data_IF_256118520681
#
_entry.id   IF_256118520681
#
_cell.length_a   1.000
_cell.length_b   1.000
_cell.length_c   1.000
_cell.angle_alpha   90.00
_cell.angle_beta   90.00
_cell.angle_gamma   90.00
#
_symmetry.space_group_name_H-M   'P 1'
#
loop_
_entity.id
_entity.type
_entity.pdbx_description
1 polymer ?
#
# COMPACT_ATOMS: atom_id res chain seq x y z
N UNK A 1 -40.28 14.18 -16.16
CA UNK A 1 -40.58 12.88 -15.42
C UNK A 1 -39.71 11.92 -15.40
N UNK A 2 -39.87 11.24 -16.98
CA UNK A 2 -39.43 9.93 -17.20
C UNK A 2 -37.79 9.69 -17.46
N UNK A 3 -37.21 10.80 -17.53
CA UNK A 3 -35.96 11.04 -17.48
C UNK A 3 -35.19 10.78 -16.26
N UNK A 4 -35.95 11.54 -15.45
CA UNK A 4 -35.24 11.72 -13.99
C UNK A 4 -35.47 10.85 -13.57
N UNK A 5 -36.71 9.51 -13.41
CA UNK A 5 -36.90 8.17 -13.42
C UNK A 5 -35.91 7.61 -13.50
N UNK A 6 -35.29 7.42 -14.85
CA UNK A 6 -34.33 6.32 -15.68
C UNK A 6 -33.01 6.84 -14.64
N UNK A 7 -32.20 8.44 -14.49
CA UNK A 7 -31.24 8.67 -14.16
C UNK A 7 -31.23 8.36 -12.78
N UNK A 8 -32.21 8.45 -11.35
CA UNK A 8 -32.40 7.95 -10.11
C UNK A 8 -31.83 6.28 -10.48
N UNK A 9 -32.72 5.62 -11.69
CA UNK A 9 -32.66 3.62 -11.72
C UNK A 9 -31.15 3.53 -12.09
N UNK A 10 -30.23 4.52 -13.00
CA UNK A 10 -28.87 4.21 -13.17
C UNK A 10 -28.24 4.41 -12.18
N UNK A 11 -28.70 5.58 -11.44
CA UNK A 11 -27.55 5.68 -10.56
C UNK A 11 -27.36 4.99 -9.01
N UNK A 12 -28.83 4.21 -8.72
CA UNK A 12 -29.26 3.18 -8.05
C UNK A 12 -28.24 2.53 -8.23
N UNK A 13 -28.56 1.72 -9.37
CA UNK A 13 -27.63 0.27 -10.19
C UNK A 13 -26.07 0.64 -9.98
N UNK A 14 -25.64 1.80 -10.25
CA UNK A 14 -24.13 2.56 -9.94
C UNK A 14 -23.93 2.09 -8.74
N UNK A 15 -24.27 2.57 -7.77
CA UNK A 15 -24.73 2.63 -6.21
C UNK A 15 -24.21 1.06 -5.06
N UNK A 16 -25.69 0.04 -6.03
CA UNK A 16 -25.50 -0.63 -5.83
C UNK A 16 -24.15 -2.15 -6.14
N UNK A 17 -23.94 -1.40 -7.57
CA UNK A 17 -22.39 -2.21 -8.60
C UNK A 17 -21.43 -2.13 -7.55
N UNK A 18 -21.19 -0.53 -7.07
CA UNK A 18 -20.03 -0.29 -5.99
C UNK A 18 -20.06 -1.10 -4.78
N UNK A 19 -21.10 -1.03 -4.44
CA UNK A 19 -21.56 -1.59 -2.52
C UNK A 19 -21.15 -3.61 -3.06
N UNK A 20 -21.65 -3.73 -4.19
CA UNK A 20 -21.44 -5.16 -4.22
C UNK A 20 -20.78 -6.08 -3.26
N UNK A 21 -19.16 -5.91 -3.84
CA UNK A 21 -17.93 -6.34 -2.94
C UNK A 21 -18.19 -6.36 -1.43
N UNK A 22 -18.82 -5.04 -0.91
CA UNK A 22 -18.69 -5.10 0.39
C UNK A 22 -20.23 -6.22 1.45
N UNK A 23 -21.29 -5.68 0.64
CA UNK A 23 -21.96 -6.20 0.73
C UNK A 23 -22.46 -7.82 0.93
N UNK A 24 -22.51 -8.46 -0.20
CA UNK A 24 -22.43 -9.55 -0.94
C UNK A 24 -20.92 -10.40 -0.52
N UNK A 25 -19.83 -10.28 -1.23
CA UNK A 25 -18.51 -10.65 -0.97
C UNK A 25 -18.27 -10.67 0.26
N UNK A 26 -18.18 -9.65 1.33
CA UNK A 26 -18.05 -9.56 2.54
C UNK A 26 -16.14 -9.49 2.53
N UNK A 27 -16.03 -8.53 1.72
CA UNK A 27 -14.90 -8.36 1.54
C UNK A 27 -14.30 -7.42 2.29
N UNK A 28 -13.32 -7.56 3.30
CA UNK A 28 -12.68 -6.35 3.91
C UNK A 28 -12.39 -4.99 3.29
N UNK A 29 -12.32 -3.92 4.00
CA UNK A 29 -12.17 -3.00 3.36
C UNK A 29 -10.09 -3.31 3.30
N UNK A 30 -9.47 -2.99 2.32
CA UNK A 30 -7.95 -2.93 2.10
C UNK A 30 -7.15 -2.00 3.40
N UNK A 31 -5.83 -2.97 4.02
CA UNK A 31 -5.23 -2.39 5.02
C UNK A 31 -4.84 -1.14 4.50
N UNK A 32 -4.96 0.13 5.03
CA UNK A 32 -4.72 1.48 5.25
C UNK A 32 -2.99 1.82 5.60
N UNK A 33 -2.93 0.87 6.85
CA UNK A 33 -1.52 1.34 7.74
C UNK A 33 -0.56 0.52 6.62
N UNK A 34 0.53 1.51 6.45
CA UNK A 34 1.77 1.31 5.74
C UNK A 34 2.56 0.31 6.76
N UNK A 35 2.90 -0.44 5.90
CA UNK A 35 3.32 -1.57 6.68
C UNK A 35 3.00 -3.11 7.22
N UNK A 36 1.31 -2.69 7.64
CA UNK A 36 0.35 -4.60 8.04
C UNK A 36 -0.35 -4.63 6.76
N UNK A 37 -0.44 -3.78 5.86
CA UNK A 37 -1.19 -4.22 4.56
C UNK A 37 -0.11 -5.12 3.59
N UNK A 38 -0.33 -6.61 3.66
CA UNK A 38 0.41 -7.32 2.56
C UNK A 38 0.81 -7.02 1.32
N UNK A 39 -0.22 -6.05 0.52
CA UNK A 39 -0.15 -6.43 -0.56
C UNK A 39 0.74 -4.87 -1.23
N UNK A 40 0.77 -3.83 0.10
CA UNK A 40 1.71 -2.60 0.01
C UNK A 40 3.47 -3.33 0.16
N UNK A 41 3.39 -4.40 1.06
CA UNK A 41 5.10 -5.12 1.09
C UNK A 41 5.20 -5.54 0.09
N UNK A 42 4.41 -6.49 -0.29
CA UNK A 42 4.89 -7.09 -2.23
C UNK A 42 5.22 -5.86 -3.16
N UNK A 43 4.76 -4.80 -2.80
CA UNK A 43 4.82 -3.81 -3.75
C UNK A 43 6.75 -3.36 -3.17
N UNK A 44 6.83 -3.70 -1.82
CA UNK A 44 8.52 -2.86 -1.60
C UNK A 44 7.64 -1.72 -0.68
N UNK A 45 6.20 -1.24 -0.49
CA UNK A 45 6.00 -0.11 0.05
C UNK A 45 6.20 -0.24 1.47
N UNK A 46 6.94 0.70 2.02
CA UNK A 46 7.21 0.52 3.84
C UNK A 46 7.34 1.80 4.51
N UNK A 47 7.02 2.18 5.45
CA UNK A 47 6.56 3.44 5.97
C UNK A 47 8.29 4.21 6.04
N UNK A 48 8.21 5.39 5.39
CA UNK A 48 9.19 6.33 6.07
C UNK A 48 10.43 6.35 6.70
N UNK A 49 10.26 6.05 7.99
CA UNK A 49 10.92 5.85 9.20
C UNK A 49 11.41 4.07 8.61
N UNK A 50 11.33 3.49 8.40
CA UNK A 50 11.75 2.09 7.71
C UNK A 50 12.52 2.05 6.25
N UNK A 51 12.46 3.00 5.44
CA UNK A 51 12.94 2.98 4.45
C UNK A 51 14.32 4.03 5.00
N UNK A 52 14.29 5.16 5.90
CA UNK A 52 15.02 5.80 6.31
C UNK A 52 16.29 4.58 7.25
N UNK A 53 15.96 3.72 8.41
CA UNK A 53 16.51 2.75 8.73
C UNK A 53 17.07 1.74 8.11
N UNK A 54 16.73 1.13 6.50
CA UNK A 54 17.23 0.93 5.68
C UNK A 54 18.01 0.99 4.80
N UNK A 55 18.51 2.64 4.79
CA UNK A 55 19.47 3.35 4.28
C UNK A 55 20.39 3.73 5.02
N UNK A 56 20.26 3.66 6.18
CA UNK A 56 21.45 3.83 7.30
C UNK A 56 21.94 2.77 7.82
N UNK A 57 21.14 1.82 7.40
CA UNK A 57 21.61 0.10 7.51
C UNK A 57 22.91 0.09 6.16
N UNK A 58 22.16 0.39 4.85
CA UNK A 58 23.62 0.27 4.04
C UNK A 58 25.21 1.21 3.84
N UNK A 59 24.52 2.38 4.50
CA UNK A 59 25.71 3.57 4.50
C UNK A 59 26.70 2.80 5.93
N UNK A 60 26.18 2.27 6.83
CA UNK A 60 27.23 1.68 7.95
C UNK A 60 27.45 0.11 7.61
N UNK A 61 26.88 -0.19 6.26
CA UNK A 61 27.98 -1.81 6.06
C UNK A 61 28.92 -1.22 5.34
N UNK A 62 28.97 -0.29 3.82
CA UNK A 62 29.61 0.18 2.88
C UNK A 62 30.96 0.43 3.88
N UNK A 63 30.80 1.27 4.97
CA UNK A 63 31.52 2.14 6.16
C UNK A 63 32.58 1.15 6.65
N UNK A 64 31.82 -0.10 7.25
CA UNK A 64 32.37 -1.21 7.71
C UNK A 64 33.16 -2.12 6.56
N UNK A 65 32.85 -2.09 5.57
CA UNK A 65 33.70 -2.95 4.58
C UNK A 65 35.22 -2.02 4.43
N UNK A 66 34.73 -0.63 4.10
CA UNK A 66 35.99 0.38 4.14
C UNK A 66 36.67 0.72 4.62
N UNK A 67 36.51 0.40 6.22
CA UNK A 67 36.94 0.03 7.39
C UNK A 67 38.14 -0.82 6.93
N UNK A 68 37.86 -2.17 6.87
CA UNK A 68 38.39 -3.42 6.93
C UNK A 68 39.22 -3.51 5.54
N UNK A 69 39.49 -2.78 4.83
CA UNK A 69 40.13 -2.72 3.55
C UNK A 69 41.20 -2.11 4.16
N UNK A 70 41.46 -0.76 4.77
CA UNK A 70 42.08 0.19 4.93
C UNK A 70 43.04 -0.32 6.31
N UNK A 71 42.57 -1.52 6.95
CA UNK A 71 43.44 -2.34 7.67
C UNK A 71 44.20 -3.29 7.59
N UNK A 72 43.97 -3.07 6.36
CA UNK A 72 44.50 -5.07 5.65
C UNK A 72 45.75 -4.59 5.03
N UNK A 73 45.94 -3.26 4.54
CA UNK A 73 47.21 -2.84 3.79
C UNK A 73 48.25 -2.53 4.71
#
# INVERSE_FOLDING_TARGET
>A
MEIVLLAIALLGLAFLGMAFNIVFRKKRFPETHVGHNRDMRKLGIVCAKTMDKLEQKKVKEELRFKRLSVVKE
#
